data_IF_402102374776
#
_entry.id   IF_402102374776
#
_cell.length_a   1.000
_cell.length_b   1.000
_cell.length_c   1.000
_cell.angle_alpha   90.00
_cell.angle_beta   90.00
_cell.angle_gamma   90.00
#
_symmetry.space_group_name_H-M   'P 1'
#
loop_
_entity.id
_entity.type
_entity.pdbx_description
1 polymer ?
#
# COMPACT_ATOMS: atom_id res chain seq x y z
N UNK A 1 20.31 -3.21 0.35
CA UNK A 1 20.49 -3.77 -1.28
C UNK A 1 20.29 -5.22 -1.14
N UNK A 2 19.18 -5.79 -1.55
CA UNK A 2 18.90 -7.31 -1.02
C UNK A 2 19.40 -7.75 -2.48
N UNK A 3 18.81 -7.00 -3.37
CA UNK A 3 19.51 -7.82 -5.02
C UNK A 3 20.89 -7.40 -5.30
N UNK A 4 21.32 -6.16 -4.69
CA UNK A 4 22.96 -6.55 -5.12
C UNK A 4 22.58 -5.24 -5.94
N UNK A 5 21.98 -4.46 -6.67
CA UNK A 5 22.32 -3.44 -7.63
C UNK A 5 22.84 -1.72 -7.16
N UNK A 6 23.53 -2.00 -6.07
CA UNK A 6 23.83 -0.80 -5.72
C UNK A 6 23.63 0.46 -5.17
N UNK A 7 21.79 -0.02 -5.03
CA UNK A 7 21.00 1.15 -4.05
C UNK A 7 20.38 0.31 -2.89
N UNK A 8 19.62 1.05 -1.99
CA UNK A 8 19.18 0.84 -0.41
C UNK A 8 17.90 0.56 -1.13
N UNK A 9 17.27 -0.36 -0.85
CA UNK A 9 15.52 -1.10 -1.07
C UNK A 9 14.98 -0.11 -0.83
N UNK A 10 15.35 0.64 0.16
CA UNK A 10 14.60 1.71 1.15
C UNK A 10 15.09 1.80 2.34
N UNK A 11 14.71 3.47 2.49
CA UNK A 11 15.65 4.27 3.29
C UNK A 11 13.73 5.04 4.19
N UNK A 12 13.59 4.98 5.39
CA UNK A 12 12.69 5.46 6.26
C UNK A 12 13.92 6.89 6.97
N UNK A 13 13.16 7.78 6.59
CA UNK A 13 13.46 8.94 7.28
C UNK A 13 12.18 9.41 8.84
N UNK A 14 12.54 9.26 9.86
CA UNK A 14 11.80 9.99 10.95
C UNK A 14 12.09 10.63 11.22
N UNK A 15 11.09 12.00 11.46
CA UNK A 15 11.19 13.09 11.64
C UNK A 15 10.61 13.23 13.23
N UNK A 16 11.43 13.69 14.17
CA UNK A 16 11.16 14.01 15.22
C UNK A 16 10.28 15.90 14.74
N UNK A 17 8.97 15.94 15.58
CA UNK A 17 8.51 17.08 15.54
C UNK A 17 7.61 16.94 16.74
N UNK A 18 6.78 18.45 17.57
CA UNK A 18 6.30 18.17 18.20
C UNK A 18 4.70 18.10 18.06
N UNK A 19 4.60 18.40 16.93
CA UNK A 19 2.98 18.11 16.57
C UNK A 19 2.82 17.36 15.20
N UNK A 20 1.77 17.05 14.82
CA UNK A 20 1.45 16.06 13.45
C UNK A 20 0.86 17.51 12.12
N UNK A 21 1.69 17.12 11.52
CA UNK A 21 2.10 17.96 10.26
C UNK A 21 0.69 18.03 9.45
N UNK A 22 0.56 19.12 9.16
CA UNK A 22 -1.27 19.25 8.36
C UNK A 22 -0.77 18.31 7.29
N UNK A 23 -1.98 17.72 6.57
CA UNK A 23 -2.30 16.42 5.56
C UNK A 23 -1.82 17.31 4.43
N UNK A 24 -1.75 18.67 3.87
CA UNK A 24 -1.30 19.39 2.81
C UNK A 24 0.17 19.48 2.84
N UNK A 25 0.71 19.19 3.62
CA UNK A 25 2.31 20.03 4.04
C UNK A 25 3.20 18.68 3.76
N UNK A 26 4.18 19.71 2.87
CA UNK A 26 5.52 18.82 2.76
C UNK A 26 6.11 17.83 3.85
N UNK A 27 5.91 17.82 4.81
CA UNK A 27 6.07 16.99 6.06
C UNK A 27 4.94 16.40 6.44
N UNK A 28 3.81 15.72 5.62
CA UNK A 28 3.03 14.52 6.21
C UNK A 28 3.90 13.35 5.59
N UNK A 29 3.08 11.94 6.36
CA UNK A 29 3.94 10.99 5.79
C UNK A 29 4.05 10.92 4.28
N UNK A 30 4.84 10.22 3.83
CA UNK A 30 4.61 9.49 2.35
C UNK A 30 6.03 8.85 2.22
N UNK A 31 5.52 7.87 1.23
CA UNK A 31 6.60 7.16 0.03
C UNK A 31 6.82 8.29 -0.96
N UNK A 32 8.41 8.45 -1.48
CA UNK A 32 8.79 9.21 -2.04
C UNK A 32 9.75 8.63 -2.90
N UNK A 33 10.57 9.00 -4.50
CA UNK A 33 11.90 8.64 -4.79
C UNK A 33 12.65 9.88 -5.03
N UNK A 34 13.95 9.32 -4.91
CA UNK A 34 15.05 9.95 -5.53
C UNK A 34 15.42 9.83 -6.73
N UNK A 35 15.09 10.36 -7.48
CA UNK A 35 15.32 10.29 -9.34
C UNK A 35 16.46 10.05 -9.70
N UNK A 36 16.83 9.86 -10.12
CA UNK A 36 18.13 9.32 -10.82
C UNK A 36 17.97 9.94 -11.98
N UNK A 37 17.86 10.95 -12.59
CA UNK A 37 17.73 11.40 -14.41
C UNK A 37 17.41 12.63 -14.25
N UNK A 38 17.64 13.04 -15.63
CA UNK A 38 17.08 14.36 -15.93
C UNK A 38 15.40 14.52 -15.82
N UNK A 39 14.64 15.93 -15.89
CA UNK A 39 13.92 16.54 -15.63
C UNK A 39 12.48 15.50 -16.72
N UNK A 40 13.06 14.89 -17.55
CA UNK A 40 12.49 14.34 -18.84
C UNK A 40 12.13 13.16 -18.47
N UNK A 41 13.23 12.55 -18.22
CA UNK A 41 13.22 10.96 -17.51
C UNK A 41 11.70 10.77 -16.59
N UNK A 42 11.93 12.17 -15.38
CA UNK A 42 10.62 12.20 -14.69
C UNK A 42 9.32 12.02 -14.71
N UNK A 43 9.23 12.93 -16.26
CA UNK A 43 8.06 13.23 -17.12
C UNK A 43 6.97 11.69 -17.19
N UNK A 44 8.07 10.94 -17.88
CA UNK A 44 7.85 9.50 -17.88
C UNK A 44 7.17 8.68 -16.85
N UNK A 45 7.67 8.75 -15.91
CA UNK A 45 7.78 7.82 -14.62
C UNK A 45 6.73 8.19 -13.63
N UNK A 46 6.63 9.76 -13.25
CA UNK A 46 5.68 10.38 -12.82
C UNK A 46 4.94 11.87 -12.95
N UNK A 47 3.77 12.00 -12.59
CA UNK A 47 3.44 13.14 -12.96
C UNK A 47 4.38 14.22 -12.33
N UNK A 48 5.05 14.66 -12.52
CA UNK A 48 5.68 15.92 -11.78
C UNK A 48 4.95 17.26 -12.25
N UNK A 49 4.93 18.12 -11.04
CA UNK A 49 4.72 19.07 -11.04
C UNK A 49 5.15 19.95 -12.11
N UNK A 50 4.88 21.08 -13.00
CA UNK A 50 5.66 21.64 -14.16
C UNK A 50 6.88 22.34 -13.45
N UNK A 51 6.65 23.00 -12.05
CA UNK A 51 7.40 23.69 -11.38
C UNK A 51 9.01 23.35 -11.25
N UNK A 52 8.90 22.07 -11.44
CA UNK A 52 10.14 21.09 -11.14
C UNK A 52 11.05 20.57 -12.41
N UNK A 53 9.98 21.33 -13.27
CA UNK A 53 10.51 21.18 -14.92
C UNK A 53 11.93 22.07 -15.04
N UNK A 54 13.39 20.87 -15.14
CA UNK A 54 14.78 22.06 -15.94
C UNK A 54 15.09 21.43 -14.40
N UNK A 55 14.93 21.09 -13.34
CA UNK A 55 15.65 20.55 -11.54
C UNK A 55 16.50 19.35 -12.24
N UNK A 56 18.22 19.65 -12.60
CA UNK A 56 19.00 18.08 -12.38
C UNK A 56 18.65 17.59 -10.93
N UNK A 57 18.31 16.67 -10.91
CA UNK A 57 17.87 15.66 -9.70
C UNK A 57 18.76 14.78 -9.84
N UNK A 58 20.04 14.82 -9.07
CA UNK A 58 21.17 13.95 -8.27
C UNK A 58 20.88 13.18 -7.63
N UNK A 59 21.24 11.77 -8.07
CA UNK A 59 20.90 10.28 -6.70
C UNK A 59 21.26 10.71 -5.45
N UNK A 60 20.85 10.80 -4.58
CA UNK A 60 21.47 11.11 -2.93
C UNK A 60 22.32 9.32 -3.04
N UNK A 61 23.39 9.72 -2.26
CA UNK A 61 24.37 8.59 -2.04
C UNK A 61 24.22 8.87 -0.46
N UNK A 62 24.08 7.14 0.25
CA UNK A 62 24.60 7.26 1.89
C UNK A 62 26.08 6.13 1.97
N UNK A 63 26.91 6.67 2.11
CA UNK A 63 27.97 6.20 1.65
C UNK A 63 28.01 5.22 0.45
N UNK A 64 28.63 4.55 0.16
CA UNK A 64 28.22 4.05 -1.37
C UNK A 64 27.37 3.23 -2.18
N UNK A 65 26.21 3.23 -1.29
CA UNK A 65 24.60 3.34 -2.17
C UNK A 65 24.20 4.35 -2.49
N UNK A 66 23.47 4.16 -3.69
CA UNK A 66 22.39 5.42 -3.82
C UNK A 66 21.12 4.97 -2.96
N UNK A 67 20.66 5.99 -2.54
CA UNK A 67 19.13 5.93 -2.26
C UNK A 67 18.18 6.49 -3.61
N UNK A 68 17.19 5.19 -3.90
CA UNK A 68 15.88 5.65 -5.00
C UNK A 68 14.71 5.98 -3.71
N UNK A 69 14.48 5.20 -3.16
CA UNK A 69 13.45 5.21 -2.80
C UNK A 69 13.31 5.50 -1.02
N UNK A 70 12.41 5.94 -0.32
CA UNK A 70 12.55 6.33 0.69
C UNK A 70 11.12 6.51 1.17
N UNK A 71 10.42 6.76 2.39
CA UNK A 71 9.40 6.71 3.25
C UNK A 71 10.00 7.84 4.02
N UNK A 72 9.08 8.94 4.52
CA UNK A 72 9.01 9.92 5.16
C UNK A 72 8.35 10.12 6.85
N UNK A 73 7.95 10.10 7.81
CA UNK A 73 7.85 9.46 8.82
C UNK A 73 7.45 10.61 9.69
N UNK A 74 7.18 11.40 9.90
CA UNK A 74 6.43 12.74 11.35
C UNK A 74 6.79 11.60 12.66
N UNK A 75 7.18 11.54 13.44
CA UNK A 75 7.18 11.33 14.77
C UNK A 75 5.78 11.27 15.18
N UNK A 76 5.12 12.36 15.27
CA UNK A 76 3.66 12.63 15.73
C UNK A 76 3.00 11.61 15.18
N UNK A 77 2.85 10.89 13.84
CA UNK A 77 1.97 10.55 13.57
C UNK A 77 1.90 8.20 13.71
N UNK A 78 3.62 8.55 14.02
CA UNK A 78 3.33 6.88 15.01
C UNK A 78 3.00 6.73 16.37
N UNK A 79 2.27 7.77 16.95
CA UNK A 79 1.90 7.95 17.54
C UNK A 79 -0.03 7.97 17.91
N UNK A 80 -0.76 7.23 18.28
CA UNK A 80 -2.20 7.61 18.34
C UNK A 80 -2.53 7.45 20.33
N UNK A 81 -2.94 9.04 20.37
CA UNK A 81 -2.77 8.93 22.15
C UNK A 81 -2.20 8.50 23.37
N UNK A 82 -1.26 8.62 22.33
CA UNK A 82 0.59 8.36 23.46
C UNK A 82 0.54 7.20 23.24
N UNK A 83 -0.26 6.18 22.39
CA UNK A 83 0.18 4.86 22.33
C UNK A 83 1.33 4.79 20.88
N UNK A 84 2.29 3.58 20.49
CA UNK A 84 2.65 3.70 19.52
C UNK A 84 1.75 3.41 18.67
N UNK A 85 1.69 3.70 17.30
CA UNK A 85 1.16 3.22 15.94
C UNK A 85 1.66 3.15 15.00
N UNK A 86 2.04 1.82 14.46
CA UNK A 86 2.33 1.20 13.45
C UNK A 86 1.84 1.65 11.67
N UNK A 87 0.28 1.93 11.85
CA UNK A 87 -0.41 1.78 10.82
C UNK A 87 0.16 2.82 9.88
N UNK A 88 0.36 4.34 9.69
CA UNK A 88 1.22 4.72 9.25
C UNK A 88 2.29 4.72 8.20
N UNK A 89 3.22 4.19 9.43
CA UNK A 89 4.32 3.39 8.52
C UNK A 89 4.09 2.08 7.84
N UNK A 90 3.24 1.22 8.16
CA UNK A 90 3.00 0.35 7.34
C UNK A 90 2.42 1.00 6.26
N UNK A 91 1.70 1.45 6.04
CA UNK A 91 0.97 1.92 4.59
C UNK A 91 2.19 3.02 4.00
N UNK A 92 3.03 3.40 4.72
CA UNK A 92 4.15 4.00 3.65
C UNK A 92 4.78 3.25 2.74
N UNK A 93 4.92 2.18 4.05
CA UNK A 93 5.79 0.75 3.70
C UNK A 93 4.92 0.01 2.50
N UNK A 94 4.04 -0.63 2.49
CA UNK A 94 3.26 -1.10 1.47
C UNK A 94 3.36 -0.19 0.06
N UNK A 95 3.63 0.69 -0.11
CA UNK A 95 4.27 1.70 -0.99
C UNK A 95 5.07 1.54 -1.58
N UNK A 96 5.83 1.34 -0.75
CA UNK A 96 7.99 0.52 -1.28
C UNK A 96 7.62 -1.00 -2.16
N UNK A 97 6.73 -1.52 -0.82
CA UNK A 97 6.41 -3.11 -2.13
C UNK A 97 5.60 -2.83 -3.43
N UNK A 98 4.79 -1.80 -3.86
CA UNK A 98 4.33 -1.36 -4.96
C UNK A 98 2.45 -1.44 -4.68
N UNK A 99 2.40 -1.47 -3.61
CA UNK A 99 0.87 -1.19 -4.01
C UNK A 99 0.63 0.71 -3.56
N UNK A 100 -0.60 0.69 -4.42
CA UNK A 100 -1.25 2.40 -4.41
C UNK A 100 -2.18 1.98 -3.54
N UNK A 101 -2.71 3.40 -3.51
CA UNK A 101 -3.24 3.82 -2.63
C UNK A 101 -5.32 3.81 -2.95
N UNK A 102 -5.75 2.97 -1.72
CA UNK A 102 -7.16 1.95 -2.62
C UNK A 102 -8.14 3.61 -2.04
N UNK A 103 -7.95 4.53 -1.86
CA UNK A 103 -8.69 5.79 -1.65
C UNK A 103 -8.35 6.60 -3.23
N UNK A 104 -9.86 7.67 -3.38
CA UNK A 104 -9.69 8.63 -4.32
C UNK A 104 -9.03 9.67 -4.07
N UNK A 105 -7.80 10.39 -4.83
CA UNK A 105 -7.64 11.64 -4.79
C UNK A 105 -8.76 12.81 -5.66
N UNK A 106 -9.42 12.36 -6.15
CA UNK A 106 -10.44 13.17 -6.56
C UNK A 106 -11.85 13.83 -5.70
N UNK A 107 -12.16 12.40 -5.33
CA UNK A 107 -13.30 12.76 -4.28
C UNK A 107 -13.21 12.05 -3.02
N UNK A 108 -12.85 13.02 -2.08
CA UNK A 108 -12.62 13.05 -0.47
C UNK A 108 -13.54 12.38 0.02
N UNK A 109 -15.29 12.01 -0.33
CA UNK A 109 -16.36 11.47 -0.05
C UNK A 109 -16.09 10.33 -0.21
N UNK A 110 -15.72 9.83 -1.58
CA UNK A 110 -16.01 8.55 -2.05
C UNK A 110 -14.53 7.34 -1.55
N UNK A 111 -14.94 6.85 0.14
CA UNK A 111 -14.24 5.61 0.55
C UNK A 111 -14.46 4.16 -0.31
N UNK A 112 -13.73 3.69 -1.18
CA UNK A 112 -14.52 2.89 -1.83
C UNK A 112 -14.08 1.17 -0.80
N UNK A 113 -13.03 1.34 0.02
CA UNK A 113 -12.92 0.11 0.64
C UNK A 113 -12.70 0.84 2.72
N UNK A 114 -12.69 1.88 2.18
CA UNK A 114 -12.43 2.28 3.88
C UNK A 114 -11.51 1.47 5.09
N UNK A 115 -12.05 1.72 5.97
CA UNK A 115 -10.95 0.98 6.67
C UNK A 115 -10.51 -0.12 7.19
N UNK A 116 -11.19 -0.98 5.88
CA UNK A 116 -10.86 -2.69 5.55
C UNK A 116 -9.19 -3.27 5.18
N UNK A 117 -8.89 -1.82 4.54
CA UNK A 117 -7.65 -1.83 3.62
C UNK A 117 -6.48 -0.72 4.47
N UNK A 118 -5.11 -1.67 5.02
CA UNK A 118 -3.77 -0.19 5.62
C UNK A 118 -4.25 0.92 4.20
N UNK A 119 -3.96 0.35 2.88
CA UNK A 119 -3.80 1.57 2.09
C UNK A 119 -4.80 2.48 1.36
N UNK A 120 -6.36 2.35 2.20
CA UNK A 120 -7.68 2.97 2.63
C UNK A 120 -7.19 3.79 3.96
N UNK A 121 -8.44 4.34 4.52
CA UNK A 121 -8.37 4.76 5.76
C UNK A 121 -8.34 3.86 7.11
N UNK A 122 -7.54 2.87 6.96
CA UNK A 122 -7.47 1.64 7.51
C UNK A 122 -5.55 1.57 8.34
N UNK A 123 -4.96 2.59 7.91
CA UNK A 123 -4.03 3.34 8.39
C UNK A 123 -4.39 4.37 9.50
N UNK A 124 -5.73 4.52 9.68
CA UNK A 124 -6.02 5.38 10.67
C UNK A 124 -6.35 4.75 12.18
N UNK A 125 -6.19 3.37 11.75
CA UNK A 125 -6.59 2.33 13.12
C UNK A 125 -5.65 2.46 14.64
N UNK A 126 -6.00 1.75 15.14
CA UNK A 126 -5.18 1.39 16.77
C UNK A 126 -4.29 0.67 16.32
N UNK A 127 -5.07 -1.21 15.36
CA UNK A 127 -4.15 -1.73 14.72
C UNK A 127 -4.34 -1.39 13.37
N UNK A 128 -3.35 -1.67 12.35
CA UNK A 128 -3.05 -1.66 10.94
C UNK A 128 -4.07 -2.40 10.38
N UNK A 129 -5.32 -1.76 9.18
CA UNK A 129 -5.72 -3.25 8.67
C UNK A 129 -5.06 -4.21 7.69
N UNK A 130 -5.01 -4.70 7.58
CA UNK A 130 -4.55 -5.67 6.95
C UNK A 130 -5.00 -5.96 5.34
N UNK A 131 -3.90 -5.68 4.55
CA UNK A 131 -4.33 -5.01 2.82
C UNK A 131 -5.13 -6.54 2.75
N UNK A 132 -6.28 -6.02 1.43
CA UNK A 132 -6.97 -7.04 0.86
C UNK A 132 -5.90 -8.21 0.00
N UNK A 133 -6.89 -8.71 0.03
CA UNK A 133 -6.10 -10.01 -1.24
C UNK A 133 -5.79 -9.65 -2.23
N UNK A 134 -6.65 -8.47 -3.20
CA UNK A 134 -5.92 -7.89 -4.17
C UNK A 134 -4.85 -6.98 -4.12
N UNK A 135 -4.81 -6.21 -3.41
CA UNK A 135 -3.42 -5.64 -3.18
C UNK A 135 -2.35 -6.65 -2.63
N UNK A 136 -2.73 -7.45 -1.98
CA UNK A 136 -1.58 -8.95 -1.58
C UNK A 136 -1.53 -9.55 -3.05
N UNK A 137 -2.05 -9.67 -4.04
CA UNK A 137 -1.89 -10.58 -5.51
C UNK A 137 -0.95 -9.48 -6.31
N UNK A 138 -1.71 -7.98 -6.15
CA UNK A 138 -0.59 -7.11 -6.99
C UNK A 138 0.80 -7.11 -6.47
N UNK A 139 1.31 -7.24 -5.32
CA UNK A 139 2.40 -6.76 -4.39
C UNK A 139 3.16 -8.35 -4.44
N UNK A 140 2.59 -8.96 -4.83
CA UNK A 140 3.33 -10.95 -5.32
C UNK A 140 3.28 -11.56 -3.76
N UNK A 141 2.52 -11.36 -2.78
CA UNK A 141 2.35 -12.08 -1.76
C UNK A 141 1.20 -13.24 -1.56
N UNK A 142 0.43 -12.82 -2.59
CA UNK A 142 -0.46 -13.70 -2.91
C UNK A 142 -0.96 -14.28 -4.49
N UNK A 143 -0.70 -15.44 -4.41
CA UNK A 143 -1.02 -15.92 -6.03
C UNK A 143 -1.80 -16.78 -6.96
N UNK A 144 -2.23 -16.78 -7.75
CA UNK A 144 -3.41 -17.16 -8.62
C UNK A 144 -2.81 -18.93 -9.20
N UNK A 145 -3.62 -19.63 -8.22
CA UNK A 145 -3.31 -21.34 -8.49
C UNK A 145 -2.53 -21.60 -7.12
N UNK A 146 -1.97 -21.17 -6.43
CA UNK A 146 -1.90 -20.94 -4.88
C UNK A 146 -2.61 -20.59 -3.93
N UNK A 147 -3.02 -19.27 -3.43
CA UNK A 147 -4.08 -18.67 -2.54
C UNK A 147 -4.72 -18.15 -3.55
N UNK A 148 -5.25 -17.74 -4.62
CA UNK A 148 -6.47 -17.42 -5.03
C UNK A 148 -6.67 -18.43 -6.04
N UNK A 149 -7.75 -18.35 -6.15
CA UNK A 149 -8.34 -19.51 -7.27
C UNK A 149 -9.56 -19.07 -8.31
N UNK A 150 -9.38 -19.37 -9.18
CA UNK A 150 -10.97 -18.55 -10.57
C UNK A 150 -12.06 -19.44 -9.86
N UNK A 151 -13.23 -18.69 -10.03
CA UNK A 151 -14.90 -19.29 -10.08
C UNK A 151 -15.01 -19.05 -11.38
N UNK A 152 -15.15 -20.46 -11.69
CA UNK A 152 -15.04 -20.99 -13.27
C UNK A 152 -16.61 -21.52 -13.44
N UNK A 153 -17.43 -21.61 -12.68
CA UNK A 153 -18.78 -22.22 -12.97
C UNK A 153 -19.66 -21.73 -11.74
N UNK A 154 -21.06 -22.30 -11.69
CA UNK A 154 -21.54 -22.38 -10.11
C UNK A 154 -21.72 -23.65 -9.57
N UNK A 155 -21.25 -23.30 -8.21
CA UNK A 155 -20.74 -24.19 -7.38
C UNK A 155 -20.51 -23.68 -5.82
N UNK A 156 -20.18 -24.33 -4.72
CA UNK A 156 -19.98 -24.60 -3.56
C UNK A 156 -18.10 -24.14 -3.82
N UNK A 157 -17.87 -23.38 -2.94
CA UNK A 157 -16.65 -23.08 -2.76
C UNK A 157 -16.19 -22.75 -1.33
N UNK A 158 -14.78 -23.41 -0.84
CA UNK A 158 -14.31 -23.17 0.53
C UNK A 158 -13.56 -21.88 0.55
N UNK A 159 -13.76 -21.04 1.24
CA UNK A 159 -12.56 -19.84 1.64
C UNK A 159 -12.29 -20.10 2.67
N UNK A 160 -11.05 -19.67 2.88
CA UNK A 160 -10.69 -19.62 3.88
C UNK A 160 -10.12 -18.18 4.64
N UNK A 161 -9.92 -17.66 5.56
CA UNK A 161 -9.46 -16.55 6.52
C UNK A 161 -8.03 -16.10 5.91
N UNK A 162 -8.18 -14.84 5.14
CA UNK A 162 -6.86 -14.01 4.91
C UNK A 162 -5.77 -14.64 6.31
N UNK A 163 -6.14 -14.31 7.19
CA UNK A 163 -5.11 -14.85 8.72
C UNK A 163 -4.99 -16.64 8.54
N UNK A 164 -5.50 -17.30 7.96
CA UNK A 164 -5.59 -18.96 8.02
C UNK A 164 -4.01 -19.00 7.37
N UNK A 165 -3.97 -20.34 7.44
CA UNK A 165 -1.86 -20.79 7.42
C UNK A 165 -1.71 -20.61 5.86
N UNK A 166 -0.53 -20.98 5.24
CA UNK A 166 -0.15 -20.80 4.01
C UNK A 166 -0.69 -21.93 3.18
N UNK A 167 -0.83 -21.98 1.75
CA UNK A 167 -1.28 -22.78 0.64
C UNK A 167 -2.84 -23.46 0.69
N UNK A 168 -3.51 -22.32 1.39
CA UNK A 168 -5.29 -22.43 1.58
C UNK A 168 -5.62 -20.95 0.17
N UNK A 169 -7.02 -21.38 0.23
CA UNK A 169 -7.57 -20.43 -1.06
C UNK A 169 -7.92 -18.96 0.21
N UNK A 170 -7.34 -17.82 -0.01
CA UNK A 170 -7.42 -16.22 0.21
C UNK A 170 -9.18 -16.04 0.07
N UNK A 171 -8.69 -16.13 -1.44
CA UNK A 171 -9.87 -15.63 -2.00
C UNK A 171 -9.89 -16.25 -3.58
N UNK A 172 -11.51 -16.42 -3.67
CA UNK A 172 -11.50 -16.41 -5.37
C UNK A 172 -12.40 -15.19 -6.20
N UNK A 173 -11.45 -15.22 -7.24
CA UNK A 173 -11.53 -14.54 -8.22
C UNK A 173 -12.42 -14.98 -9.64
N UNK A 174 -13.32 -14.28 -10.00
CA UNK A 174 -15.12 -14.01 -10.81
C UNK A 174 -14.06 -12.79 -11.64
N UNK A 175 -14.19 -13.17 -13.28
CA UNK A 175 -13.91 -12.53 -13.89
C UNK A 175 -15.29 -12.67 -14.83
N UNK A 176 -16.11 -11.25 -15.24
CA UNK A 176 -17.25 -11.11 -15.90
C UNK A 176 -16.86 -11.53 -17.65
N UNK A 177 -17.15 -12.71 -18.08
CA UNK A 177 -17.29 -13.06 -19.62
C UNK A 177 -17.38 -11.96 -20.66
N UNK A 178 -18.16 -10.79 -20.68
CA UNK A 178 -19.03 -10.20 -21.63
C UNK A 178 -17.79 -9.17 -21.52
N UNK A 179 -16.83 -8.62 -21.30
CA UNK A 179 -16.49 -7.48 -21.50
C UNK A 179 -14.69 -7.39 -22.03
N UNK A 180 -14.95 -8.19 -23.35
CA UNK A 180 -13.66 -8.18 -24.17
C UNK A 180 -12.50 -7.06 -23.96
N UNK A 181 -12.81 -5.91 -23.49
CA UNK A 181 -12.11 -5.15 -23.32
C UNK A 181 -11.32 -4.48 -22.09
N UNK A 182 -12.46 -4.84 -20.95
CA UNK A 182 -12.09 -4.11 -20.04
C UNK A 182 -12.08 -5.77 -18.77
N UNK A 183 -10.86 -5.93 -18.28
CA UNK A 183 -10.57 -7.22 -17.16
C UNK A 183 -11.19 -6.60 -16.15
N UNK A 184 -12.27 -6.70 -16.19
CA UNK A 184 -13.08 -6.49 -14.80
C UNK A 184 -12.90 -7.42 -13.56
N UNK A 185 -12.61 -7.76 -12.71
CA UNK A 185 -12.95 -9.07 -12.14
C UNK A 185 -13.02 -8.66 -10.64
N UNK A 186 -13.53 -9.34 -9.54
CA UNK A 186 -14.24 -8.97 -8.51
C UNK A 186 -13.58 -10.34 -7.89
N UNK A 187 -12.89 -9.56 -6.30
CA UNK A 187 -12.34 -10.66 -5.30
C UNK A 187 -13.13 -10.71 -4.21
N UNK A 188 -13.82 -11.95 -4.33
CA UNK A 188 -14.35 -12.55 -2.34
C UNK A 188 -13.13 -13.16 -1.92
N UNK A 189 -13.18 -12.75 -0.41
CA UNK A 189 -11.82 -12.96 0.71
C UNK A 189 -13.35 -13.03 1.98
N UNK A 190 -12.58 -13.42 2.72
CA UNK A 190 -13.12 -13.99 3.88
C UNK A 190 -12.14 -13.25 4.94
N UNK A 191 -12.22 -12.53 6.19
CA UNK A 191 -11.89 -12.11 7.06
C UNK A 191 -12.27 -11.99 8.43
N UNK A 192 -11.57 -12.54 9.47
CA UNK A 192 -11.67 -12.87 11.07
C UNK A 192 -10.87 -11.58 11.51
N UNK A 193 -12.19 -11.69 12.59
CA UNK A 193 -11.83 -10.56 13.89
C UNK A 193 -10.50 -11.11 14.55
N UNK A 194 -9.57 -11.92 14.48
CA UNK A 194 -8.43 -12.14 14.81
C UNK A 194 -7.02 -11.54 14.59
N UNK A 195 -6.25 -11.69 15.14
CA UNK A 195 -5.05 -11.35 14.56
C UNK A 195 -4.82 -9.25 13.95
N UNK A 196 -4.67 -9.73 12.68
CA UNK A 196 -4.41 -8.53 12.06
C UNK A 196 -6.08 -8.04 11.92
N UNK A 197 -7.11 -8.68 11.80
CA UNK A 197 -7.76 -8.65 11.70
C UNK A 197 -9.17 -8.00 13.02
N UNK A 198 -8.66 -8.05 14.07
CA UNK A 198 -9.11 -7.79 15.47
C UNK A 198 -9.42 -6.54 15.37
N UNK A 199 -9.24 -5.61 14.66
CA UNK A 199 -9.50 -4.01 14.64
C UNK A 199 -10.90 -3.53 14.16
N UNK A 200 -10.79 -4.79 13.24
CA UNK A 200 -12.63 -4.91 11.98
C UNK A 200 -13.68 -4.03 13.31
N UNK A 201 -14.18 -3.43 12.55
CA UNK A 201 -15.04 -2.44 13.36
C UNK A 201 -16.61 -3.10 13.50
N UNK A 202 -17.66 -3.44 14.79
CA UNK A 202 -18.77 -4.45 14.59
C UNK A 202 -19.93 -4.23 13.47
N UNK A 203 -19.43 -3.47 12.75
CA UNK A 203 -20.37 -2.74 11.98
C UNK A 203 -20.70 -4.00 10.16
N UNK A 204 -19.12 -5.03 10.46
CA UNK A 204 -19.16 -5.88 9.55
C UNK A 204 -19.60 -7.44 9.98
N UNK A 205 -20.44 -7.53 10.91
CA UNK A 205 -21.06 -8.83 11.19
C UNK A 205 -22.19 -9.59 10.57
#
# INVERSE_FOLDING_TARGET
DGNGDGAADCFALVLALDEAPAEDSLLWAKKSVYLAGNADDLKSAYVVDEKYSGVDIKPQKLGNRSINDYIFLPYPMLEKRGDPNSAVACHEFMHVLGAADAYSYETADEEFVGELDVMASGYGRETPGMPLSYVLYKIGFLSEGENIAPVLAPGEYTLFSTESGRGETKAYKLVLPDYETKRESFYVEYREKTGYGAGLSSGFE
#
